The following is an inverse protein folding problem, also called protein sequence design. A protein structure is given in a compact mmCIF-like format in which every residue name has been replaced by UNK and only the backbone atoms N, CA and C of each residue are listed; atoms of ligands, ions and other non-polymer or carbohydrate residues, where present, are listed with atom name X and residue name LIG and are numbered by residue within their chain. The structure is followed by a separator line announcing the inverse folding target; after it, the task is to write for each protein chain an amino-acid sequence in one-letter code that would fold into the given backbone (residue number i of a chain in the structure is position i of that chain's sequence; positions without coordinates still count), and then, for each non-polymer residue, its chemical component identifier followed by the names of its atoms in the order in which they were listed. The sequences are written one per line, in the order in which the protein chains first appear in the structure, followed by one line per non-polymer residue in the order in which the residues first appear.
data_IF_361697301095
#
_entry.id   IF_361697301095
#
_cell.length_a   1.000
_cell.length_b   1.000
_cell.length_c   1.000
_cell.angle_alpha   90.00
_cell.angle_beta   90.00
_cell.angle_gamma   90.00
#
_symmetry.space_group_name_H-M   'P 1'
#
loop_
_entity.id
_entity.type
_entity.pdbx_description
1 polymer ?
#
# COMPACT_ATOMS: atom_id res chain seq x y z
N UNK A 1 14.53 -31.69 -26.39
CA UNK A 1 14.26 -30.42 -25.44
C UNK A 1 13.03 -30.44 -24.66
N UNK A 2 12.52 -30.79 -23.39
CA UNK A 2 11.18 -31.42 -22.71
C UNK A 2 10.41 -30.11 -22.86
N UNK A 3 8.61 -30.43 -23.26
CA UNK A 3 8.05 -29.11 -22.69
C UNK A 3 7.51 -28.83 -21.42
N UNK A 4 8.73 -29.63 -20.51
CA UNK A 4 8.35 -29.50 -18.97
C UNK A 4 8.79 -28.27 -18.81
N UNK A 5 10.21 -27.73 -19.77
CA UNK A 5 11.26 -26.44 -19.47
C UNK A 5 10.29 -25.35 -19.77
N UNK A 6 9.67 -25.49 -20.54
CA UNK A 6 8.54 -24.55 -21.76
C UNK A 6 7.66 -24.15 -19.79
N UNK A 7 7.29 -24.88 -19.46
CA UNK A 7 5.96 -24.72 -18.52
C UNK A 7 6.76 -24.38 -17.34
N UNK A 8 7.74 -24.74 -16.71
CA UNK A 8 8.75 -23.94 -15.73
C UNK A 8 8.94 -22.63 -16.02
N UNK A 9 9.24 -22.32 -17.19
CA UNK A 9 9.71 -20.69 -18.12
C UNK A 9 8.22 -20.13 -18.01
N UNK A 10 7.16 -20.46 -18.42
CA UNK A 10 5.94 -20.03 -17.89
C UNK A 10 5.21 -20.04 -16.70
N UNK A 11 5.85 -21.10 -15.81
CA UNK A 11 5.66 -20.68 -14.38
C UNK A 11 7.01 -19.53 -13.72
N UNK A 12 7.60 -18.79 -13.86
CA UNK A 12 8.46 -18.11 -13.79
C UNK A 12 7.92 -17.06 -13.14
N UNK A 13 6.69 -16.86 -12.47
CA UNK A 13 6.29 -16.50 -10.90
C UNK A 13 5.42 -16.90 -10.40
N UNK A 14 6.03 -17.86 -9.17
CA UNK A 14 5.31 -18.58 -8.60
C UNK A 14 4.11 -17.39 -7.93
N UNK A 15 2.46 -17.53 -7.63
CA UNK A 15 1.80 -15.98 -7.25
C UNK A 15 1.82 -16.08 -5.91
N UNK A 16 2.40 -17.01 -5.24
CA UNK A 16 2.88 -17.01 -3.33
C UNK A 16 4.03 -15.73 -3.57
N UNK A 17 4.97 -15.87 -4.16
CA UNK A 17 6.07 -15.11 -4.31
C UNK A 17 6.15 -14.01 -4.88
N UNK A 18 4.89 -13.59 -5.91
CA UNK A 18 4.39 -12.57 -6.17
C UNK A 18 3.84 -11.87 -5.24
N UNK A 19 2.54 -12.51 -4.47
CA UNK A 19 1.49 -11.60 -3.46
C UNK A 19 2.84 -11.39 -2.36
N UNK A 20 4.03 -12.03 -2.24
CA UNK A 20 5.03 -11.57 -0.70
C UNK A 20 5.97 -10.16 -1.59
N UNK A 21 5.97 -10.57 -2.84
CA UNK A 21 6.77 -8.94 -3.07
C UNK A 21 5.67 -8.05 -2.86
N UNK A 22 4.59 -7.83 -3.38
CA UNK A 22 3.60 -6.98 -3.96
C UNK A 22 3.13 -6.60 -2.35
N UNK A 23 3.07 -7.25 -1.92
CA UNK A 23 2.92 -7.15 -0.07
C UNK A 23 4.40 -6.11 0.78
N UNK A 24 5.27 -6.73 0.45
CA UNK A 24 6.76 -6.29 0.81
C UNK A 24 6.88 -4.86 0.36
N UNK A 25 6.84 -4.49 -1.02
CA UNK A 25 6.59 -3.13 -1.72
C UNK A 25 5.63 -2.04 -0.81
N UNK A 26 4.20 -2.91 -1.21
CA UNK A 26 3.18 -2.10 -0.09
C UNK A 26 3.95 -1.71 1.15
N UNK A 27 4.48 -2.51 2.02
CA UNK A 27 5.14 -2.69 3.27
C UNK A 27 6.20 -0.88 3.30
N UNK A 28 7.36 -1.46 2.47
CA UNK A 28 8.01 -0.57 2.67
C UNK A 28 8.06 1.19 2.07
N UNK A 29 6.65 0.87 1.44
CA UNK A 29 6.35 2.27 0.64
C UNK A 29 5.24 2.76 1.75
N UNK A 30 4.53 2.66 2.30
CA UNK A 30 3.54 2.84 3.05
C UNK A 30 4.03 3.03 4.48
N UNK A 31 5.14 2.22 5.44
CA UNK A 31 5.85 2.34 6.39
C UNK A 31 6.76 3.68 6.13
N UNK A 32 7.69 3.42 4.64
CA UNK A 32 8.49 4.55 4.35
C UNK A 32 7.27 6.03 4.16
N UNK A 33 6.59 6.80 3.91
CA UNK A 33 6.09 7.67 3.40
C UNK A 33 5.36 7.52 5.22
N UNK A 34 5.14 6.38 5.99
CA UNK A 34 4.05 7.01 7.61
C UNK A 34 5.37 7.60 8.16
N UNK A 35 6.59 7.51 7.76
CA UNK A 35 8.20 7.71 9.14
C UNK A 35 8.02 9.14 8.16
N UNK A 36 8.17 9.65 6.94
CA UNK A 36 8.19 10.55 6.71
C UNK A 36 7.20 11.43 7.21
N UNK A 37 6.05 11.09 7.14
CA UNK A 37 4.79 11.95 7.75
C UNK A 37 4.94 12.13 9.01
N UNK A 38 5.40 11.38 9.94
CA UNK A 38 5.60 11.49 11.77
C UNK A 38 7.23 11.89 11.58
N UNK A 39 8.17 12.32 11.04
CA UNK A 39 9.44 12.37 11.33
C UNK A 39 9.50 14.19 10.95
N UNK A 40 8.60 14.34 9.99
CA UNK A 40 8.90 15.64 9.40
C UNK A 40 7.43 16.58 8.97
N UNK A 41 6.26 16.28 9.98
CA UNK A 41 4.83 16.64 9.68
C UNK A 41 4.56 17.80 9.77
N UNK A 42 5.54 18.54 10.26
CA UNK A 42 5.63 19.79 10.11
C UNK A 42 5.90 20.94 8.68
N UNK A 43 7.05 20.74 8.34
CA UNK A 43 7.34 20.92 7.36
C UNK A 43 6.02 20.65 6.05
N UNK A 44 6.12 18.95 6.29
CA UNK A 44 5.25 18.43 5.23
C UNK A 44 3.94 18.68 5.20
N UNK A 45 3.05 19.36 6.19
CA UNK A 45 1.98 19.93 6.55
C UNK A 45 1.83 21.48 5.92
N UNK A 46 2.37 22.28 5.92
CA UNK A 46 3.22 23.42 5.30
C UNK A 46 3.12 23.19 4.19
N UNK A 47 4.02 22.46 3.23
CA UNK A 47 3.83 22.18 2.09
C UNK A 47 2.66 21.73 1.52
N UNK A 48 1.88 20.61 1.73
CA UNK A 48 1.15 20.11 1.26
C UNK A 48 -0.50 20.87 1.89
N UNK A 49 -0.29 22.16 2.86
CA UNK A 49 -1.34 22.38 3.02
C UNK A 49 -2.28 21.67 3.96
N UNK A 50 -2.02 20.50 4.58
CA UNK A 50 -2.32 19.77 5.98
C UNK A 50 -1.72 20.30 7.08
N UNK A 51 -2.83 19.91 8.30
CA UNK A 51 -3.03 19.97 9.62
C UNK A 51 -1.55 18.74 9.75
N UNK A 52 -1.15 19.78 10.72
CA UNK A 52 0.51 18.36 11.15
C UNK A 52 0.42 18.05 12.57
N UNK A 53 -0.77 17.70 13.02
CA UNK A 53 -0.77 17.00 13.92
C UNK A 53 -1.83 16.20 13.11
N UNK A 54 -2.94 16.00 11.88
CA UNK A 54 -3.23 14.93 11.63
C UNK A 54 -2.08 14.18 10.60
N UNK A 55 -1.26 15.11 9.91
CA UNK A 55 -0.06 14.25 8.79
C UNK A 55 0.23 13.34 9.91
N UNK A 56 1.14 14.05 11.34
CA UNK A 56 1.76 13.01 12.37
C UNK A 56 0.84 11.97 12.62
N UNK A 57 -0.41 12.08 13.04
CA UNK A 57 -1.35 10.70 13.54
C UNK A 57 -1.46 9.44 12.22
N UNK A 58 -1.42 10.05 10.99
CA UNK A 58 -1.21 9.60 9.67
C UNK A 58 -0.50 9.14 9.95
N UNK A 59 1.20 9.37 9.96
CA UNK A 59 2.53 9.31 9.60
C UNK A 59 2.56 7.71 11.13
N UNK A 60 2.35 7.71 11.96
CA UNK A 60 2.01 7.10 13.20
C UNK A 60 1.48 5.70 12.60
N UNK A 61 0.25 5.82 12.22
CA UNK A 61 -0.88 4.87 11.45
C UNK A 61 -0.14 4.52 10.62
N UNK A 62 0.50 5.06 9.76
CA UNK A 62 1.03 4.00 8.00
C UNK A 62 1.64 3.57 8.38
N UNK A 63 3.11 4.28 9.67
CA UNK A 63 3.90 2.95 9.68
C UNK A 63 3.52 1.86 10.52
N UNK A 64 3.16 2.03 11.54
CA UNK A 64 2.57 0.54 12.41
C UNK A 64 1.63 -0.44 11.04
N UNK A 65 0.83 0.57 10.15
CA UNK A 65 0.30 -0.54 9.54
C UNK A 65 1.12 -0.80 8.41
N UNK A 66 2.01 -0.66 7.83
CA UNK A 66 3.24 -0.84 7.15
C UNK A 66 4.26 -1.92 7.86
N UNK A 67 4.14 -1.87 9.07
CA UNK A 67 5.08 -2.85 9.19
C UNK A 67 4.21 -3.98 9.78
N UNK A 68 2.90 -3.93 10.21
CA UNK A 68 1.78 -5.27 10.05
C UNK A 68 2.21 -5.62 8.77
N UNK A 69 1.45 -4.69 7.28
CA UNK A 69 2.10 -5.81 5.87
C UNK A 69 3.44 -6.45 5.96
N UNK A 70 4.37 -5.30 6.72
CA UNK A 70 5.85 -6.45 5.66
C UNK A 70 5.84 -7.86 7.06
N UNK A 71 5.74 -7.53 8.08
CA UNK A 71 5.14 -9.10 9.02
C UNK A 71 4.37 -9.87 7.92
N UNK A 72 3.47 -10.27 7.56
CA UNK A 72 2.47 -10.76 6.54
C UNK A 72 3.78 -10.79 5.40
N UNK A 73 4.34 -10.10 4.83
CA UNK A 73 5.43 -10.43 3.60
C UNK A 73 6.01 -11.26 4.11
N UNK A 74 7.00 -11.44 5.26
CA UNK A 74 7.39 -11.90 5.61
C UNK A 74 7.66 -13.93 5.94
N UNK A 75 5.86 -14.25 6.23
CA UNK A 75 5.42 -15.44 5.98
C UNK A 75 5.82 -16.26 4.79
N UNK A 76 6.02 -17.14 4.96
CA UNK A 76 6.20 -18.50 3.94
C UNK A 76 5.27 -18.75 2.83
N UNK A 77 3.97 -18.84 3.56
CA UNK A 77 2.67 -18.43 3.13
C UNK A 77 1.88 -17.97 4.10
N UNK A 78 1.47 -16.09 3.91
CA UNK A 78 0.30 -15.35 4.19
C UNK A 78 -0.53 -15.55 4.28
N UNK A 79 -1.19 -16.08 5.42
CA UNK A 79 -2.56 -16.24 5.43
C UNK A 79 -3.78 -15.85 5.24
N UNK A 80 -4.33 -15.80 3.78
CA UNK A 80 -5.39 -15.18 2.98
C UNK A 80 -6.36 -14.12 3.58
N UNK A 81 -6.89 -14.28 5.21
CA UNK A 81 -7.39 -13.44 6.05
C UNK A 81 -6.33 -12.21 5.74
N UNK A 82 -5.36 -12.20 6.03
CA UNK A 82 -4.45 -11.28 6.30
C UNK A 82 -4.34 -10.10 5.15
N UNK A 83 -4.00 -11.28 4.26
CA UNK A 83 -4.19 -10.66 2.78
C UNK A 83 -5.44 -10.22 2.02
N UNK A 84 -6.28 -10.32 2.83
CA UNK A 84 -7.40 -9.19 2.11
C UNK A 84 -7.82 -8.48 3.40
N UNK A 85 -7.81 -8.17 4.55
CA UNK A 85 -7.46 -7.36 5.68
C UNK A 85 -6.54 -6.44 4.79
N UNK A 86 -5.28 -6.35 4.03
CA UNK A 86 -4.57 -4.82 3.62
C UNK A 86 -5.02 -4.67 2.21
N UNK A 87 -5.49 -5.91 1.41
CA UNK A 87 -6.41 -5.33 0.13
C UNK A 87 -7.45 -4.26 0.71
N UNK A 88 -8.39 -4.52 1.75
CA UNK A 88 -9.52 -4.26 2.09
C UNK A 88 -9.17 -2.78 2.94
N UNK A 89 -8.14 -2.85 3.55
CA UNK A 89 -7.63 -1.70 4.09
C UNK A 89 -7.23 -0.54 3.20
N UNK A 90 -6.31 -0.80 2.19
CA UNK A 90 -5.83 0.26 0.96
C UNK A 90 -6.61 0.44 0.35
N UNK A 91 -7.78 -0.29 -0.17
CA UNK A 91 -8.65 -0.28 -1.02
C UNK A 91 -9.83 0.59 -0.26
N UNK A 92 -9.82 0.74 1.16
CA UNK A 92 -10.56 1.76 2.02
C UNK A 92 -10.03 3.19 2.08
N UNK A 93 -8.65 2.78 2.06
CA UNK A 93 -7.66 4.35 2.17
C UNK A 93 -7.64 5.13 0.90
N UNK A 94 -7.59 4.37 -0.06
CA UNK A 94 -7.72 5.02 -1.25
C UNK A 94 -9.41 6.15 -1.72
N UNK A 95 -10.03 5.27 -1.11
CA UNK A 95 -11.22 6.07 -1.71
C UNK A 95 -11.32 6.95 -0.33
N UNK A 96 -11.37 6.90 1.19
CA UNK A 96 -11.21 7.84 1.74
C UNK A 96 -9.99 9.13 1.34
N UNK A 97 -9.08 8.87 0.71
CA UNK A 97 -7.89 9.97 0.39
C UNK A 97 -9.13 10.94 -0.54
N UNK A 98 -9.75 10.31 -1.86
CA UNK A 98 -10.47 10.79 -2.68
C UNK A 98 -11.30 11.50 -1.52
N UNK A 99 -12.22 11.24 -1.01
CA UNK A 99 -13.63 11.80 0.01
C UNK A 99 -12.67 12.84 0.80
N UNK A 100 -11.72 12.60 1.32
CA UNK A 100 -11.27 13.46 1.84
C UNK A 100 -10.66 15.11 1.34
N UNK A 101 -10.09 14.58 0.35
CA UNK A 101 -9.95 15.63 -0.63
C UNK A 101 -10.95 16.42 -0.83
N UNK A 102 -12.19 15.92 -1.32
CA UNK A 102 -13.25 16.23 -2.02
C UNK A 102 -13.92 17.29 -1.00
N UNK A 103 -14.40 16.92 0.41
CA UNK A 103 -15.61 17.05 1.47
C UNK A 103 -15.03 17.24 2.29
N UNK A 104 -13.63 17.61 3.23
CA UNK A 104 -12.66 17.92 4.46
C UNK A 104 -11.55 18.60 4.50
N UNK A 105 -10.73 18.43 2.75
CA UNK A 105 -9.39 19.07 2.84
C UNK A 105 -9.57 20.12 1.73
N UNK A 106 -8.41 21.22 2.55
CA UNK A 106 -8.17 22.77 1.26
C UNK A 106 -6.99 22.28 1.18
N UNK A 107 -5.95 21.68 0.53
CA UNK A 107 -4.67 21.35 0.63
C UNK A 107 -4.01 22.65 -0.62
N UNK A 108 -2.80 22.79 0.13
CA UNK A 108 -2.18 23.43 -1.18
C UNK A 108 -2.22 22.72 -2.64
N UNK A 109 -1.45 23.47 -4.02
CA UNK A 109 -1.39 23.03 -5.03
C UNK A 109 -0.36 21.49 -5.22
N UNK A 110 0.49 21.86 -3.88
CA UNK A 110 1.19 20.01 -4.20
C UNK A 110 0.29 19.00 -3.15
N UNK A 111 -0.38 19.29 -2.29
CA UNK A 111 -1.28 18.56 -1.55
C UNK A 111 -2.28 17.93 -2.31
N UNK A 112 -3.09 19.00 -3.31
CA UNK A 112 -3.68 18.45 -4.73
C UNK A 112 -3.38 17.33 -5.22
N UNK A 113 -2.11 17.16 -5.57
CA UNK A 113 -1.86 16.36 -6.83
C UNK A 113 -1.26 15.55 -5.74
N UNK A 114 -0.48 15.48 -4.41
CA UNK A 114 0.02 14.08 -3.86
C UNK A 114 -0.89 13.46 -3.29
N UNK A 115 -1.93 14.21 -2.78
CA UNK A 115 -3.30 13.25 -2.21
C UNK A 115 -3.85 11.61 -3.48
N UNK A 116 -4.15 12.53 -4.62
CA UNK A 116 -4.31 11.48 -5.35
C UNK A 116 -3.45 10.53 -5.56
N UNK A 117 -2.52 10.86 -6.04
CA UNK A 117 -1.12 10.63 -6.28
C UNK A 117 -1.09 9.00 -5.26
N UNK A 118 -1.04 9.43 -3.53
CA UNK A 118 -0.61 8.76 -3.13
C UNK A 118 -1.96 7.72 -2.92
N UNK A 119 -3.36 8.11 -2.85
CA UNK A 119 -4.40 6.66 -3.46
C UNK A 119 -4.58 6.28 -4.57
N UNK A 120 -4.36 6.56 -5.73
CA UNK A 120 -3.74 5.63 -6.89
C UNK A 120 -2.79 4.37 -6.31
N UNK A 121 -1.36 4.84 -5.98
CA UNK A 121 -0.46 3.88 -5.36
C UNK A 121 -0.98 2.83 -4.57
N UNK A 122 -1.89 3.33 -3.18
CA UNK A 122 -2.31 2.59 -2.51
C UNK A 122 -3.19 1.29 -2.80
N UNK A 123 -4.31 2.22 -3.84
CA UNK A 123 -4.98 1.16 -4.73
C UNK A 123 -4.70 0.56 -5.44
N UNK A 124 -3.44 0.38 -6.56
CA UNK A 124 -2.31 0.00 -7.26
C UNK A 124 -2.10 -1.10 -6.40
N UNK A 125 -1.54 -1.43 -5.15
CA UNK A 125 -1.47 -2.69 -4.33
C UNK A 125 -2.74 -3.12 -4.51
N UNK A 126 -3.62 -2.34 -3.83
CA UNK A 126 -4.65 -3.44 -3.32
C UNK A 126 -4.66 -4.05 -4.66
N UNK A 127 -5.13 -3.84 -6.02
CA UNK A 127 -4.99 -4.41 -7.15
C UNK A 127 -4.51 -5.71 -7.66
N UNK A 128 -2.94 -5.17 -7.01
CA UNK A 128 -1.82 -6.18 -7.39
C UNK A 128 -1.65 -7.65 -6.79
N UNK A 129 -2.13 -7.18 -5.18
CA UNK A 129 -2.50 -7.81 -4.01
C UNK A 129 -3.56 -8.78 -4.72
N UNK A 130 -4.64 -8.31 -4.78
CA UNK A 130 -6.06 -9.13 -5.20
C UNK A 130 -5.78 -10.01 -6.51
N UNK A 131 -5.12 -9.54 -7.29
CA UNK A 131 -4.73 -10.34 -8.45
C UNK A 131 -4.04 -11.69 -8.18
N UNK A 132 -2.80 -11.31 -7.27
CA UNK A 132 -1.93 -12.24 -7.08
C UNK A 132 -2.70 -13.44 -6.19
N UNK A 133 -3.69 -12.71 -5.42
CA UNK A 133 -4.47 -13.80 -4.37
C UNK A 133 -5.26 -14.47 -4.70
N UNK A 134 -6.03 -14.20 -6.48
CA UNK A 134 -7.47 -14.50 -7.02
C UNK A 134 -6.30 -15.63 -7.71
N UNK A 135 -5.11 -15.52 -8.00
CA UNK A 135 -4.20 -16.56 -8.80
C UNK A 135 -3.74 -17.98 -8.14
N UNK A 136 -4.26 -17.60 -6.81
CA UNK A 136 -3.92 -18.38 -5.51
C UNK A 136 -5.48 -19.54 -5.39
N UNK A 137 -6.14 -19.24 -5.78
CA UNK A 137 -7.39 -19.63 -5.20
C UNK A 137 -7.67 -20.01 -7.01
N UNK A 138 -7.77 -21.48 -7.37
CA UNK A 138 -8.06 -21.40 -8.27
C UNK A 138 -9.90 -22.28 -8.94
#
# INVERSE_FOLDING_TARGET
MTTYQLTALARTTDPTTMLRRFLGLDAVVTAGNGLAYAAVSGPLGRFLGVDSGLLFGLGVFLTLYGAGVGYLAARKSPPTFGVRAVIEGNAAWAVLSVVALVVWLSPSTAGAVWIPMQALTVGGFAALQYAALRALRP
#
